data_IF_009618912377
#
_entry.id   IF_009618912377
#
_cell.length_a   1.000
_cell.length_b   1.000
_cell.length_c   1.000
_cell.angle_alpha   90.00
_cell.angle_beta   90.00
_cell.angle_gamma   90.00
#
_symmetry.space_group_name_H-M   'P 1'
#
loop_
_entity.id
_entity.type
_entity.pdbx_description
1 polymer ?
#
# COMPACT_ATOMS: atom_id res chain seq x y z
N UNK A 1 -11.68 42.97 -11.62
CA UNK A 1 -11.72 43.37 -10.30
C UNK A 1 -11.82 41.28 -10.07
N UNK A 2 -10.13 41.38 -11.01
CA UNK A 2 -10.14 40.07 -10.71
C UNK A 2 -8.81 39.16 -10.20
N UNK A 3 -8.03 39.77 -9.57
CA UNK A 3 -7.10 40.26 -8.90
C UNK A 3 -6.73 39.94 -7.32
N UNK A 4 -8.21 40.08 -6.67
CA UNK A 4 -8.14 39.93 -5.18
C UNK A 4 -8.08 38.51 -4.14
N UNK A 5 -8.18 37.62 -5.39
CA UNK A 5 -9.12 36.40 -5.12
C UNK A 5 -7.41 35.54 -5.06
N UNK A 6 -6.74 36.02 -5.82
CA UNK A 6 -5.01 35.09 -5.54
C UNK A 6 -4.14 35.99 -4.67
N UNK A 7 -4.31 37.06 -4.44
CA UNK A 7 -3.82 37.85 -3.33
C UNK A 7 -4.38 37.52 -1.83
N UNK A 8 -5.39 37.42 -1.70
CA UNK A 8 -5.51 36.81 -0.44
C UNK A 8 -5.24 35.66 -0.18
N UNK A 9 -5.26 34.28 -1.15
CA UNK A 9 -4.80 32.75 -1.17
C UNK A 9 -2.93 33.02 -0.52
N UNK A 10 -2.47 33.73 -1.28
CA UNK A 10 -0.87 34.40 -1.56
C UNK A 10 -0.73 34.37 0.40
N UNK A 11 -1.55 35.43 0.87
CA UNK A 11 -1.49 36.09 2.47
C UNK A 11 -1.69 35.22 3.01
N UNK A 12 -3.02 34.55 3.31
CA UNK A 12 -3.13 33.24 4.18
C UNK A 12 -1.98 32.03 4.19
N UNK A 13 -1.18 31.69 2.88
CA UNK A 13 -0.49 31.04 2.43
C UNK A 13 0.72 31.49 3.08
N UNK A 14 1.17 32.62 2.87
CA UNK A 14 2.32 33.29 4.04
C UNK A 14 1.97 33.04 5.59
N UNK A 15 0.59 33.27 5.83
CA UNK A 15 0.33 33.01 7.27
C UNK A 15 0.22 31.82 7.69
N UNK A 16 -0.05 30.95 6.73
CA UNK A 16 -0.09 29.11 7.21
C UNK A 16 1.80 29.02 7.80
N UNK A 17 2.24 29.11 6.29
CA UNK A 17 4.06 28.86 6.34
C UNK A 17 4.25 29.37 7.54
N UNK A 18 4.15 31.26 7.87
CA UNK A 18 4.46 31.87 9.01
C UNK A 18 4.05 31.37 10.63
N UNK A 19 3.01 30.79 10.45
CA UNK A 19 2.26 29.95 11.32
C UNK A 19 3.44 28.85 11.89
N UNK A 20 3.45 27.54 10.96
CA UNK A 20 4.14 26.24 10.76
C UNK A 20 5.28 26.44 11.47
N UNK A 21 6.08 27.66 10.46
CA UNK A 21 7.88 28.05 10.90
C UNK A 21 7.86 28.71 12.15
N UNK A 22 6.67 29.05 12.95
CA UNK A 22 6.64 30.16 14.22
C UNK A 22 6.37 28.57 15.39
N UNK A 23 5.33 27.27 14.71
CA UNK A 23 5.27 26.75 15.69
C UNK A 23 6.93 26.19 15.93
N UNK A 24 7.44 25.41 14.36
CA UNK A 24 8.79 25.15 15.05
C UNK A 24 9.54 25.43 15.60
N UNK A 25 9.54 26.94 15.46
CA UNK A 25 10.62 28.07 15.94
C UNK A 25 10.33 28.36 17.93
N UNK A 26 8.99 28.09 17.67
CA UNK A 26 8.24 27.87 19.47
C UNK A 26 8.40 26.55 20.06
N UNK A 27 8.54 25.00 19.26
CA UNK A 27 9.04 24.07 19.50
C UNK A 27 10.76 24.23 20.17
N UNK A 28 11.29 24.68 18.91
CA UNK A 28 12.90 24.41 19.20
C UNK A 28 13.49 25.67 20.32
N UNK A 29 12.88 26.85 20.22
CA UNK A 29 12.68 27.56 21.54
C UNK A 29 11.82 27.43 23.13
N UNK A 30 10.89 26.72 22.81
CA UNK A 30 10.71 25.85 24.11
C UNK A 30 11.76 24.68 24.53
N UNK A 31 12.39 23.95 23.46
CA UNK A 31 13.33 22.85 23.49
C UNK A 31 14.61 23.83 24.43
N UNK A 32 14.99 25.22 24.19
CA UNK A 32 16.18 25.45 24.14
C UNK A 32 16.07 26.18 25.73
N UNK A 33 15.06 26.99 25.77
CA UNK A 33 14.17 27.73 27.47
C UNK A 33 14.01 26.21 28.24
N UNK A 34 13.62 25.01 27.73
CA UNK A 34 13.59 24.15 29.04
C UNK A 34 15.13 23.71 29.15
N UNK A 35 16.14 23.38 28.07
CA UNK A 35 17.26 23.14 28.18
C UNK A 35 18.16 23.95 29.23
N UNK A 36 18.12 25.66 28.88
CA UNK A 36 18.36 26.74 29.78
C UNK A 36 17.92 26.64 30.75
N UNK A 37 16.97 25.93 31.72
CA UNK A 37 16.08 26.21 32.74
C UNK A 37 16.86 25.18 33.85
N UNK A 38 17.39 24.51 33.40
CA UNK A 38 18.34 23.09 33.39
C UNK A 38 19.22 23.61 34.85
N UNK A 39 19.64 22.98 35.93
CA UNK A 39 20.57 23.18 36.48
C UNK A 39 21.97 23.03 36.14
N UNK A 40 23.29 23.87 36.38
CA UNK A 40 24.55 23.99 35.93
C UNK A 40 25.09 22.43 35.72
N UNK A 41 24.95 21.34 37.06
CA UNK A 41 25.02 20.25 36.93
C UNK A 41 24.20 18.97 35.63
N UNK A 42 22.81 19.65 36.08
CA UNK A 42 21.85 18.98 35.10
C UNK A 42 22.58 18.59 33.39
N UNK A 43 22.94 20.47 33.17
CA UNK A 43 23.47 20.83 31.80
C UNK A 43 24.53 19.72 31.46
N UNK A 44 25.64 19.76 32.62
CA UNK A 44 26.61 18.84 32.57
C UNK A 44 26.49 17.63 32.08
N UNK A 45 24.88 17.13 32.76
CA UNK A 45 25.16 15.37 32.43
C UNK A 45 24.29 15.13 31.45
N UNK A 46 23.43 16.08 30.80
CA UNK A 46 22.97 16.03 29.36
C UNK A 46 23.98 16.69 28.43
N UNK A 47 25.05 17.23 28.74
CA UNK A 47 26.21 16.97 27.62
C UNK A 47 26.91 15.19 27.66
N UNK A 48 27.53 14.86 29.29
CA UNK A 48 27.66 13.73 29.28
C UNK A 48 26.78 12.59 28.39
N UNK A 49 24.82 13.03 28.18
CA UNK A 49 24.50 12.08 27.32
C UNK A 49 25.05 12.11 25.92
N UNK A 50 25.16 13.22 25.51
CA UNK A 50 24.74 13.98 24.15
C UNK A 50 26.08 12.62 23.87
N UNK A 51 27.38 13.16 24.43
CA UNK A 51 28.62 12.32 24.14
C UNK A 51 28.09 10.64 23.79
N UNK A 52 27.33 10.33 24.75
CA UNK A 52 27.38 8.81 24.99
C UNK A 52 26.31 8.66 23.43
N UNK A 53 25.39 9.60 23.12
CA UNK A 53 24.62 9.28 21.56
C UNK A 53 25.12 9.41 20.76
N UNK A 54 26.57 9.88 20.80
CA UNK A 54 27.47 10.27 19.58
C UNK A 54 28.31 9.03 19.42
N UNK A 55 28.73 8.48 20.74
CA UNK A 55 29.17 6.82 20.76
C UNK A 55 28.10 6.20 20.23
N UNK A 56 26.91 6.04 20.51
CA UNK A 56 25.96 4.72 20.10
C UNK A 56 25.95 5.32 18.61
N UNK A 57 25.83 6.11 18.01
CA UNK A 57 25.54 6.72 16.02
C UNK A 57 26.91 6.11 15.99
N UNK A 58 28.12 6.16 15.99
CA UNK A 58 28.90 5.99 15.82
C UNK A 58 28.97 4.47 15.58
N UNK A 59 28.63 3.62 16.13
CA UNK A 59 28.54 2.12 16.87
C UNK A 59 27.59 1.47 15.27
N UNK A 60 26.02 2.26 15.59
CA UNK A 60 25.07 2.25 14.76
C UNK A 60 25.32 2.45 13.04
N UNK A 61 26.42 3.11 12.61
CA UNK A 61 26.57 3.60 11.60
C UNK A 61 27.84 2.45 10.75
N UNK A 62 28.24 1.82 11.89
CA UNK A 62 28.97 0.93 11.64
C UNK A 62 28.28 -0.49 11.37
N UNK A 63 27.68 -0.52 12.06
CA UNK A 63 26.55 -1.71 11.83
C UNK A 63 25.83 -1.44 10.64
N UNK A 64 25.46 -0.73 10.31
CA UNK A 64 24.50 -0.41 8.55
C UNK A 64 25.73 -0.58 7.62
N UNK A 65 26.93 0.10 7.65
CA UNK A 65 28.26 -0.57 6.64
C UNK A 65 28.24 -1.91 6.55
N UNK A 66 28.36 -2.55 7.71
CA UNK A 66 28.14 -3.93 7.84
C UNK A 66 27.32 -5.10 7.06
N UNK A 67 26.10 -4.11 7.56
CA UNK A 67 24.69 -4.46 7.10
C UNK A 67 24.75 -4.67 5.68
N UNK A 68 24.91 -3.47 5.31
CA UNK A 68 24.83 -2.96 3.71
C UNK A 68 25.77 -4.01 2.79
N UNK A 69 26.80 -4.33 3.62
CA UNK A 69 28.49 -5.23 2.80
C UNK A 69 27.79 -6.74 3.17
N UNK A 70 26.64 -6.89 3.95
CA UNK A 70 26.14 -8.70 4.15
C UNK A 70 25.23 -8.85 2.86
N UNK A 71 24.07 -8.10 2.56
CA UNK A 71 23.60 -8.01 2.06
C UNK A 71 23.40 -8.00 0.69
N UNK A 72 24.78 -7.05 0.00
CA UNK A 72 25.53 -7.19 -0.97
C UNK A 72 26.18 -8.62 -0.86
N UNK A 73 26.78 -9.11 -0.41
CA UNK A 73 27.67 -10.45 -0.48
C UNK A 73 26.10 -11.28 -0.45
N UNK A 74 25.63 -11.47 -0.03
CA UNK A 74 24.30 -12.78 -0.17
C UNK A 74 23.59 -12.54 -1.74
N UNK A 75 23.35 -11.05 -2.09
CA UNK A 75 22.78 -10.60 -3.39
C UNK A 75 23.49 -11.37 -4.42
N UNK A 76 24.51 -11.25 -4.60
CA UNK A 76 25.58 -11.95 -5.75
C UNK A 76 25.79 -13.58 -5.14
N UNK A 77 25.41 -14.20 -4.52
CA UNK A 77 24.90 -15.72 -3.88
C UNK A 77 23.85 -16.38 -4.38
N UNK A 78 22.25 -15.05 -4.17
CA UNK A 78 21.30 -15.53 -4.93
C UNK A 78 21.51 -15.24 -6.47
N UNK A 79 22.07 -14.16 -6.42
CA UNK A 79 22.24 -14.30 -8.29
C UNK A 79 22.30 -15.64 -9.36
N UNK A 80 23.21 -16.32 -8.81
CA UNK A 80 23.42 -17.76 -9.92
C UNK A 80 22.21 -18.46 -9.72
N UNK A 81 21.26 -18.56 -8.55
CA UNK A 81 19.87 -19.46 -8.19
C UNK A 81 18.64 -18.43 -9.12
N UNK A 82 18.55 -17.53 -9.04
CA UNK A 82 17.64 -16.65 -9.84
C UNK A 82 18.30 -16.62 -11.20
N UNK A 83 19.18 -16.87 -12.31
CA UNK A 83 19.43 -17.32 -13.43
C UNK A 83 19.22 -18.97 -13.49
N UNK A 84 19.38 -19.54 -12.43
CA UNK A 84 18.56 -21.12 -13.08
C UNK A 84 17.26 -20.69 -12.67
N UNK A 85 16.64 -20.38 -12.04
CA UNK A 85 14.91 -20.40 -11.88
C UNK A 85 14.11 -19.56 -13.16
N UNK A 86 14.99 -18.40 -13.90
CA UNK A 86 14.84 -17.99 -15.06
C UNK A 86 14.96 -18.77 -15.85
N UNK A 87 16.08 -19.59 -16.39
CA UNK A 87 16.26 -20.90 -17.12
C UNK A 87 14.99 -22.31 -17.19
N UNK A 88 14.78 -22.36 -15.93
CA UNK A 88 14.11 -23.01 -15.85
C UNK A 88 12.66 -22.72 -16.80
N UNK A 89 11.76 -22.03 -15.82
CA UNK A 89 10.81 -20.75 -15.71
C UNK A 89 10.45 -20.30 -17.26
N UNK A 90 11.57 -20.23 -17.89
CA UNK A 90 11.51 -19.95 -19.64
C UNK A 90 11.77 -21.01 -20.55
N UNK A 91 12.23 -22.22 -19.91
CA UNK A 91 12.43 -23.48 -20.68
C UNK A 91 13.35 -23.41 -21.83
N UNK A 92 14.59 -22.29 -20.99
CA UNK A 92 15.60 -22.37 -22.15
C UNK A 92 16.79 -23.87 -21.31
N UNK A 93 16.84 -24.25 -20.17
CA UNK A 93 17.41 -25.34 -19.50
C UNK A 93 16.45 -26.45 -19.56
N UNK A 94 16.73 -27.71 -19.21
CA UNK A 94 16.07 -28.94 -18.84
C UNK A 94 16.20 -29.05 -17.64
N UNK A 95 15.06 -29.38 -16.47
CA UNK A 95 15.04 -29.45 -15.12
C UNK A 95 15.73 -31.10 -14.96
N UNK A 96 17.03 -31.35 -15.07
CA UNK A 96 17.88 -32.41 -15.11
C UNK A 96 17.77 -32.33 -13.46
N UNK A 97 17.13 -32.88 -12.75
CA UNK A 97 16.83 -32.80 -11.22
C UNK A 97 15.36 -33.70 -10.53
N UNK A 98 15.45 -34.19 -11.42
CA UNK A 98 13.54 -35.12 -10.63
C UNK A 98 14.96 -36.59 -10.37
N UNK A 99 15.18 -36.81 -8.75
CA UNK A 99 15.49 -38.24 -8.63
C UNK A 99 14.13 -38.18 -8.65
N UNK A 100 14.07 -39.36 -9.44
CA UNK A 100 12.76 -41.06 -9.58
C UNK A 100 11.92 -40.55 -7.74
N UNK A 101 10.53 -40.43 -8.00
CA UNK A 101 9.48 -41.54 -7.90
C UNK A 101 7.86 -40.85 -8.12
N UNK A 102 7.43 -41.10 -9.04
CA UNK A 102 6.11 -40.94 -8.85
C UNK A 102 5.21 -41.41 -10.97
N UNK A 103 5.78 -42.78 -10.81
CA UNK A 103 4.94 -43.23 -12.29
C UNK A 103 3.82 -43.88 -12.01
N UNK A 104 2.63 -42.63 -12.76
CA UNK A 104 1.37 -43.40 -13.55
C UNK A 104 0.77 -42.26 -14.06
N UNK A 105 -0.09 -42.50 -14.93
CA UNK A 105 -0.58 -43.48 -16.07
C UNK A 105 -1.20 -42.32 -17.29
N UNK A 106 -0.94 -43.03 -18.41
CA UNK A 106 -1.21 -42.44 -20.04
C UNK A 106 -2.14 -41.74 -20.07
N UNK A 107 -1.77 -40.34 -20.99
CA UNK A 107 -3.24 -39.78 -21.30
C UNK A 107 -2.91 -39.09 -22.67
N UNK A 108 -3.15 -39.57 -24.00
CA UNK A 108 -2.39 -38.65 -24.86
C UNK A 108 -3.17 -37.62 -25.26
N UNK A 109 -2.64 -36.18 -25.18
CA UNK A 109 -2.64 -35.37 -26.28
C UNK A 109 -1.18 -34.58 -26.72
N UNK A 110 -0.49 -34.41 -27.38
CA UNK A 110 0.25 -33.88 -27.55
C UNK A 110 -0.01 -32.57 -27.65
N UNK A 111 -0.24 -31.86 -26.94
CA UNK A 111 -0.27 -30.25 -26.32
C UNK A 111 0.96 -29.80 -27.03
N UNK A 112 1.44 -29.06 -27.84
CA UNK A 112 2.30 -28.34 -28.47
C UNK A 112 3.76 -28.26 -27.19
N UNK A 113 4.65 -28.79 -27.28
CA UNK A 113 5.83 -28.92 -25.89
C UNK A 113 5.87 -27.62 -25.23
N UNK A 114 4.66 -27.52 -23.87
CA UNK A 114 4.87 -26.38 -23.35
C UNK A 114 6.25 -26.16 -22.66
N UNK A 115 6.90 -24.67 -22.90
CA UNK A 115 8.34 -24.46 -23.06
C UNK A 115 8.62 -23.76 -21.56
N UNK A 116 9.01 -24.35 -20.41
CA UNK A 116 9.26 -23.83 -19.41
C UNK A 116 7.87 -23.82 -18.38
N UNK A 117 7.80 -22.80 -17.73
CA UNK A 117 6.19 -22.58 -16.42
C UNK A 117 5.61 -21.95 -17.12
N UNK A 118 4.43 -21.98 -17.94
CA UNK A 118 3.51 -20.81 -18.28
C UNK A 118 2.79 -20.16 -17.20
N UNK A 119 2.75 -19.01 -17.33
CA UNK A 119 2.25 -17.87 -16.89
C UNK A 119 2.56 -17.93 -15.10
N UNK A 120 3.46 -18.42 -14.72
CA UNK A 120 4.76 -18.10 -13.52
C UNK A 120 4.75 -17.27 -12.70
N UNK A 121 4.83 -16.00 -13.19
CA UNK A 121 4.96 -14.27 -12.63
C UNK A 121 4.03 -14.22 -12.56
N UNK A 122 2.80 -14.35 -13.39
CA UNK A 122 1.34 -13.72 -13.40
C UNK A 122 0.89 -14.75 -12.18
N UNK A 123 0.79 -15.80 -12.02
CA UNK A 123 0.45 -16.73 -11.06
C UNK A 123 0.83 -16.72 -9.60
N UNK A 124 2.13 -16.33 -9.73
CA UNK A 124 2.87 -16.33 -8.59
C UNK A 124 2.55 -14.12 -8.18
N UNK A 125 2.57 -13.88 -8.59
CA UNK A 125 1.72 -12.39 -8.02
C UNK A 125 0.21 -12.19 -7.46
N UNK A 126 -0.41 -12.99 -8.33
CA UNK A 126 -2.32 -13.18 -8.45
C UNK A 126 -2.29 -13.78 -6.91
N UNK A 127 -1.08 -14.64 -6.42
CA UNK A 127 -1.03 -15.14 -5.21
C UNK A 127 -0.94 -14.48 -3.88
N UNK A 128 -0.02 -13.10 -4.01
CA UNK A 128 0.49 -12.22 -2.98
C UNK A 128 -1.03 -11.25 -3.07
N UNK A 129 -1.99 -10.90 -1.61
CA UNK A 129 -2.47 -9.63 -1.61
C UNK A 129 -2.64 -8.71 -2.06
N UNK A 130 -1.48 -8.11 -1.67
CA UNK A 130 -1.06 -7.04 -2.30
C UNK A 130 -1.46 -6.64 -4.15
N UNK A 131 -0.38 -8.06 -4.50
CA UNK A 131 -0.29 -7.66 -5.89
C UNK A 131 -1.57 -8.01 -6.59
N UNK A 132 -2.65 -8.88 -5.73
CA UNK A 132 -4.02 -9.22 -6.19
C UNK A 132 -4.67 -8.10 -6.52
N UNK A 133 -4.92 -7.30 -6.02
CA UNK A 133 -5.65 -6.16 -6.04
C UNK A 133 -5.52 -5.29 -7.07
N UNK A 134 -4.40 -5.10 -6.92
CA UNK A 134 -4.19 -4.39 -8.34
C UNK A 134 -3.71 -4.83 -9.68
N UNK A 135 -4.04 -6.19 -10.21
CA UNK A 135 -3.46 -6.95 -11.18
C UNK A 135 -5.41 -7.39 -11.42
N UNK A 136 -5.92 -6.13 -12.60
CA UNK A 136 -7.05 -6.13 -13.28
C UNK A 136 -7.19 -7.73 -14.37
N UNK A 137 -8.21 -8.74 -14.46
CA UNK A 137 -8.62 -9.44 -15.99
C UNK A 137 -7.89 -8.82 -17.07
N UNK A 138 -7.93 -7.26 -17.13
CA UNK A 138 -6.89 -6.70 -18.63
C UNK A 138 -6.10 -6.97 -18.69
N UNK A 139 -5.31 -6.90 -17.17
CA UNK A 139 -3.70 -6.86 -17.20
C UNK A 139 -2.86 -8.36 -17.57
N UNK A 140 -3.79 -9.35 -17.45
CA UNK A 140 -3.62 -10.58 -17.11
C UNK A 140 -2.73 -11.19 -18.64
N UNK A 141 -3.63 -10.89 -20.27
CA UNK A 141 -3.06 -10.79 -21.15
C UNK A 141 -2.11 -10.14 -21.41
N UNK A 142 -1.31 -9.43 -20.64
CA UNK A 142 -0.16 -8.83 -20.72
C UNK A 142 1.21 -9.49 -20.02
N UNK A 143 0.78 -9.37 -18.96
CA UNK A 143 1.50 -10.39 -17.85
C UNK A 143 1.88 -11.66 -17.91
N UNK A 144 1.32 -12.47 -19.06
CA UNK A 144 1.78 -14.00 -19.77
C UNK A 144 3.08 -13.98 -20.20
N UNK A 145 2.81 -12.55 -20.90
CA UNK A 145 4.90 -12.41 -21.46
C UNK A 145 5.76 -12.14 -20.58
N UNK A 146 5.54 -12.04 -18.85
CA UNK A 146 6.24 -11.66 -18.65
C UNK A 146 7.37 -12.61 -17.74
N UNK A 147 8.77 -12.38 -18.39
CA UNK A 147 9.80 -14.04 -18.07
C UNK A 147 10.09 -13.80 -17.08
N UNK A 148 10.57 -12.80 -16.38
CA UNK A 148 11.69 -11.88 -14.96
C UNK A 148 11.22 -11.20 -14.46
N UNK A 149 12.07 -10.94 -12.44
CA UNK A 149 11.48 -9.65 -12.45
C UNK A 149 12.72 -9.62 -11.11
N UNK A 150 13.62 -8.61 -11.77
CA UNK A 150 14.94 -8.27 -11.22
C UNK A 150 14.85 -7.23 -10.32
N UNK A 151 15.53 -7.27 -9.16
CA UNK A 151 16.16 -5.87 -8.52
C UNK A 151 17.58 -5.63 -7.88
N UNK A 152 17.68 -4.58 -8.18
CA UNK A 152 18.91 -3.98 -7.73
C UNK A 152 18.86 -2.55 -6.75
N UNK A 153 20.32 -2.84 -6.04
CA UNK A 153 20.28 -1.65 -5.22
C UNK A 153 20.69 -0.30 -5.74
N UNK A 154 20.42 0.79 -5.54
CA UNK A 154 20.48 2.22 -6.00
C UNK A 154 21.64 2.34 -4.59
N UNK A 155 23.10 2.53 -5.05
CA UNK A 155 23.78 3.17 -4.07
C UNK A 155 23.77 5.23 -3.62
N UNK A 156 23.46 5.15 -5.10
CA UNK A 156 23.21 7.03 -5.11
C UNK A 156 22.55 7.38 -6.62
N UNK A 157 20.92 8.34 -5.76
CA UNK A 157 21.17 8.14 -4.56
C UNK A 157 20.58 6.95 -3.97
N UNK A 158 20.16 6.98 -2.58
CA UNK A 158 20.02 5.42 -2.15
C UNK A 158 18.55 5.20 -2.28
N UNK A 159 18.80 4.01 -2.42
CA UNK A 159 17.11 3.03 -2.79
C UNK A 159 17.54 1.83 -3.66
N UNK A 160 16.36 0.94 -4.54
CA UNK A 160 15.87 -0.09 -5.12
C UNK A 160 15.53 0.50 -6.99
N UNK A 161 16.09 -0.59 -7.76
CA UNK A 161 15.27 -0.60 -8.59
C UNK A 161 14.45 -1.84 -8.73
N UNK A 162 13.63 -1.92 -9.34
CA UNK A 162 12.74 -3.19 -10.01
C UNK A 162 13.01 -3.52 -11.78
N UNK A 163 12.76 -4.44 -12.47
CA UNK A 163 12.85 -4.71 -13.48
C UNK A 163 12.41 -5.82 -13.97
N UNK A 164 11.35 -5.56 -15.15
CA UNK A 164 10.29 -6.43 -15.12
C UNK A 164 10.85 -7.08 -16.79
N UNK A 165 10.79 -8.17 -17.17
CA UNK A 165 11.86 -8.45 -18.55
C UNK A 165 10.13 -9.20 -19.32
N UNK A 166 9.66 -8.40 -20.43
CA UNK A 166 9.11 -8.91 -20.94
C UNK A 166 9.00 -9.55 -22.26
N UNK A 167 8.90 -10.70 -22.83
CA UNK A 167 8.62 -10.70 -24.35
C UNK A 167 8.28 -10.06 -25.31
N UNK A 168 8.42 -10.52 -26.30
CA UNK A 168 7.50 -9.87 -27.54
C UNK A 168 6.16 -10.07 -27.16
N UNK A 169 5.41 -8.87 -26.97
CA UNK A 169 3.87 -9.03 -26.63
C UNK A 169 2.95 -8.29 -27.69
N UNK A 170 1.72 -8.33 -27.69
CA UNK A 170 0.85 -7.43 -28.29
C UNK A 170 0.40 -6.01 -27.81
N UNK A 171 1.05 -5.75 -27.00
CA UNK A 171 0.54 -5.09 -26.08
C UNK A 171 1.53 -3.42 -26.30
N UNK A 172 2.54 -3.57 -25.94
CA UNK A 172 3.35 -2.79 -25.85
C UNK A 172 5.06 -2.76 -26.30
N UNK A 173 5.79 -1.93 -26.87
CA UNK A 173 7.01 -2.59 -27.13
C UNK A 173 8.26 -2.58 -26.60
N UNK A 174 8.42 -2.45 -25.10
CA UNK A 174 8.97 -2.55 -24.39
C UNK A 174 9.24 -3.52 -24.07
N UNK A 175 10.69 -4.25 -23.93
CA UNK A 175 11.19 -5.45 -23.73
C UNK A 175 11.73 -5.45 -21.79
N UNK A 176 11.94 -4.48 -21.26
CA UNK A 176 12.20 -3.94 -19.98
C UNK A 176 10.87 -2.79 -19.98
N UNK A 177 10.44 -3.15 -18.67
CA UNK A 177 10.05 -1.82 -18.04
C UNK A 177 10.67 -1.74 -16.59
N UNK A 178 10.52 -0.38 -15.87
CA UNK A 178 11.31 -0.39 -14.44
C UNK A 178 10.71 0.34 -13.60
N UNK A 179 10.67 -0.01 -12.16
CA UNK A 179 10.42 1.07 -11.23
C UNK A 179 11.42 1.58 -10.10
N UNK A 180 11.90 2.05 -9.73
CA UNK A 180 12.69 3.27 -8.92
C UNK A 180 12.56 4.04 -7.96
N UNK A 181 12.40 3.61 -6.94
CA UNK A 181 12.29 4.15 -5.58
C UNK A 181 13.69 5.01 -4.98
N UNK A 182 13.90 6.69 -4.84
CA UNK A 182 15.09 6.56 -4.14
C UNK A 182 14.18 7.34 -2.69
N UNK A 183 15.35 6.98 -1.83
CA UNK A 183 15.07 6.90 -0.18
C UNK A 183 16.14 7.80 0.22
N UNK A 184 15.86 8.38 0.82
CA UNK A 184 16.05 9.24 1.94
C UNK A 184 17.51 8.60 2.84
N UNK A 185 16.86 7.74 3.50
CA UNK A 185 17.25 6.59 4.22
C UNK A 185 16.64 5.08 3.92
N UNK A 186 17.78 4.05 3.62
CA UNK A 186 17.47 2.73 3.74
C UNK A 186 16.62 2.03 4.89
N UNK A 187 17.48 2.41 6.11
CA UNK A 187 17.47 1.89 7.35
C UNK A 187 15.91 2.53 7.80
N UNK A 188 15.49 3.70 7.72
CA UNK A 188 14.17 4.04 8.05
C UNK A 188 13.63 4.34 6.44
N UNK A 189 12.90 3.83 5.95
CA UNK A 189 12.81 3.67 4.24
C UNK A 189 11.57 4.99 4.14
N UNK A 190 12.17 5.89 4.39
CA UNK A 190 11.75 7.68 3.69
C UNK A 190 11.65 7.57 2.11
N UNK A 191 10.80 7.21 1.61
CA UNK A 191 10.43 7.44 0.37
C UNK A 191 10.66 8.86 -0.28
N UNK A 192 12.05 9.63 -0.70
CA UNK A 192 11.72 10.70 -1.74
C UNK A 192 11.13 10.77 -2.64
N UNK A 193 11.32 9.65 -3.56
CA UNK A 193 10.87 9.94 -5.31
C UNK A 193 10.95 8.17 -5.84
N UNK A 194 10.02 8.21 -6.64
CA UNK A 194 9.29 6.88 -6.85
C UNK A 194 9.21 7.39 -8.65
N UNK A 195 9.80 6.67 -9.31
CA UNK A 195 10.55 6.77 -10.84
C UNK A 195 9.43 5.70 -11.78
N UNK A 196 9.02 5.66 -12.60
CA UNK A 196 8.80 4.40 -13.99
C UNK A 196 9.27 4.27 -15.24
N UNK A 197 8.82 3.46 -15.95
CA UNK A 197 8.64 3.86 -17.23
C UNK A 197 7.71 4.07 -17.84
N UNK A 198 7.86 4.77 -18.98
CA UNK A 198 6.87 4.90 -19.54
C UNK A 198 6.46 4.15 -20.72
N UNK A 199 5.54 3.41 -20.96
CA UNK A 199 5.06 1.97 -21.32
C UNK A 199 4.61 2.95 -22.97
N UNK A 200 5.32 2.36 -23.90
CA UNK A 200 5.17 1.99 -25.01
C UNK A 200 4.14 1.30 -25.85
N UNK A 201 2.73 1.95 -25.64
CA UNK A 201 1.29 1.38 -25.79
C UNK A 201 1.14 1.09 -27.32
N UNK A 202 0.74 -0.07 -28.13
CA UNK A 202 0.48 -0.49 -29.15
C UNK A 202 -0.55 0.55 -29.10
N UNK A 203 -1.52 0.81 -30.81
CA UNK A 203 -2.36 1.42 -30.70
C UNK A 203 -3.84 1.10 -30.27
N UNK A 204 -4.68 1.52 -29.26
CA UNK A 204 -5.79 0.65 -28.87
C UNK A 204 -5.48 -0.35 -27.98
N UNK A 205 -4.17 -0.42 -27.25
CA UNK A 205 -3.77 -1.60 -26.47
C UNK A 205 -3.39 -1.02 -25.37
N UNK A 206 -3.89 0.26 -24.82
CA UNK A 206 -3.09 0.78 -23.58
C UNK A 206 -4.46 -0.02 -22.76
N UNK A 207 -3.43 -0.10 -21.35
CA UNK A 207 -4.39 -0.95 -20.13
C UNK A 207 -4.85 -0.12 -19.48
N UNK A 208 -4.00 1.25 -19.25
CA UNK A 208 -4.60 2.04 -18.28
C UNK A 208 -5.62 3.01 -18.43
N UNK A 209 -5.59 3.15 -19.72
CA UNK A 209 -6.93 4.01 -19.90
C UNK A 209 -8.21 3.12 -20.85
N UNK A 210 -9.58 3.57 -20.64
CA UNK A 210 -10.61 3.14 -21.51
C UNK A 210 -10.99 4.43 -22.32
N UNK A 211 -11.24 3.82 -23.50
CA UNK A 211 -12.20 4.94 -24.85
C UNK A 211 -13.28 4.45 -24.81
N UNK A 212 -14.17 6.12 -24.04
CA UNK A 212 -15.37 6.12 -24.58
C UNK A 212 -16.64 6.92 -25.23
N UNK A 213 -16.86 6.04 -25.95
CA UNK A 213 -17.42 6.59 -27.36
C UNK A 213 -18.35 6.85 -26.92
N UNK A 214 -18.37 8.84 -27.09
CA UNK A 214 -20.01 9.34 -26.85
C UNK A 214 -20.92 9.11 -28.21
N UNK A 215 -22.15 9.51 -28.24
CA UNK A 215 -22.91 9.55 -29.30
C UNK A 215 -23.13 10.94 -29.47
N UNK A 216 -22.89 10.86 -30.55
CA UNK A 216 -22.93 12.64 -31.35
C UNK A 216 -24.63 13.52 -30.98
N UNK A 217 -24.50 14.24 -30.54
CA UNK A 217 -25.48 15.33 -29.73
C UNK A 217 -26.74 15.18 -31.27
N UNK A 218 -27.59 14.91 -31.05
CA UNK A 218 -29.03 14.92 -31.93
C UNK A 218 -28.82 16.07 -32.93
N UNK A 219 -28.78 16.76 -33.75
CA UNK A 219 -28.54 17.81 -34.59
C UNK A 219 -27.80 18.38 -35.84
N UNK A 220 -26.31 17.68 -35.56
CA UNK A 220 -25.41 17.62 -36.39
C UNK A 220 -25.20 16.95 -37.37
N UNK A 221 -25.49 16.88 -38.80
CA UNK A 221 -25.54 16.23 -39.63
C UNK A 221 -24.32 16.32 -40.05
N UNK A 222 -22.91 16.03 -39.50
CA UNK A 222 -21.54 16.11 -40.23
C UNK A 222 -20.82 15.87 -38.32
N UNK A 223 -21.19 15.05 -37.34
CA UNK A 223 -20.68 15.25 -36.51
C UNK A 223 -19.63 14.08 -36.29
N UNK A 224 -18.45 14.08 -36.48
CA UNK A 224 -17.20 13.11 -36.13
C UNK A 224 -17.34 12.41 -35.03
N UNK A 225 -17.38 11.23 -34.85
CA UNK A 225 -17.20 11.21 -33.04
C UNK A 225 -16.87 11.03 -32.44
N UNK A 226 -16.91 11.69 -31.11
CA UNK A 226 -15.49 12.30 -30.06
C UNK A 226 -15.21 10.83 -29.39
N UNK A 227 -14.14 10.24 -29.46
CA UNK A 227 -14.15 9.28 -28.32
C UNK A 227 -12.96 10.05 -27.03
N UNK A 228 -13.23 9.87 -25.77
CA UNK A 228 -13.00 10.78 -24.86
C UNK A 228 -11.87 9.44 -24.09
N UNK A 229 -10.74 9.69 -23.52
CA UNK A 229 -10.14 8.93 -23.21
C UNK A 229 -9.99 8.80 -21.36
N UNK A 230 -10.37 7.80 -20.58
CA UNK A 230 -10.58 7.96 -19.36
C UNK A 230 -9.68 7.43 -18.93
N UNK A 231 -8.66 7.07 -17.52
CA UNK A 231 -7.88 6.39 -16.81
C UNK A 231 -9.04 5.48 -15.79
N UNK A 232 -8.18 4.32 -16.05
CA UNK A 232 -8.68 3.44 -15.08
C UNK A 232 -7.55 1.81 -14.23
N UNK A 233 -7.85 1.70 -13.36
CA UNK A 233 -7.15 0.72 -12.87
C UNK A 233 -6.48 -0.38 -13.51
N UNK A 234 -5.77 -0.62 -13.08
CA UNK A 234 -4.69 -1.58 -14.24
C UNK A 234 -3.34 -1.88 -13.51
N UNK A 235 -2.68 -2.78 -13.15
CA UNK A 235 -1.92 -2.67 -12.67
C UNK A 235 -0.19 -1.90 -13.27
N UNK A 236 -0.41 -1.51 -14.75
CA UNK A 236 0.86 -1.39 -15.30
C UNK A 236 0.71 0.92 -14.87
N UNK A 237 -0.33 0.46 -14.40
CA UNK A 237 -0.37 2.18 -13.59
C UNK A 237 0.69 2.40 -12.09
N UNK A 238 1.64 1.33 -11.89
CA UNK A 238 2.46 1.03 -11.41
C UNK A 238 3.61 1.66 -11.74
N UNK A 239 4.28 1.76 -12.77
CA UNK A 239 4.89 2.10 -14.06
C UNK A 239 4.37 3.71 -14.32
N UNK A 240 3.69 4.63 -13.67
CA UNK A 240 3.36 5.53 -13.61
C UNK A 240 3.15 6.46 -12.43
N UNK A 241 4.64 6.54 -11.54
CA UNK A 241 3.77 6.42 -9.74
C UNK A 241 3.24 7.96 -10.13
N UNK A 242 2.82 8.35 -8.46
CA UNK A 242 2.22 9.44 -8.41
C UNK A 242 3.54 10.82 -7.96
N UNK A 243 3.34 11.93 -8.54
CA UNK A 243 4.28 12.70 -8.51
C UNK A 243 4.01 13.91 -7.27
N UNK A 244 4.89 14.22 -6.57
CA UNK A 244 5.09 15.51 -5.99
C UNK A 244 4.77 16.59 -6.35
N UNK A 245 3.53 17.63 -6.25
CA UNK A 245 3.97 18.66 -7.51
C UNK A 245 5.09 19.51 -6.57
N UNK A 246 5.53 20.15 -7.46
CA UNK A 246 7.22 21.11 -7.15
C UNK A 246 6.45 21.98 -6.52
N UNK A 247 4.80 22.62 -6.60
CA UNK A 247 4.37 23.67 -5.53
C UNK A 247 3.23 22.83 -5.04
N UNK A 248 3.77 23.26 -3.55
CA UNK A 248 2.81 22.40 -2.31
C UNK A 248 1.53 23.70 -2.08
N UNK A 249 1.35 24.45 -3.25
CA UNK A 249 0.15 25.51 -3.31
C UNK A 249 -0.94 24.72 -3.58
N UNK A 250 -1.13 24.00 -4.66
CA UNK A 250 -2.49 23.68 -5.07
C UNK A 250 -3.01 22.15 -4.75
N UNK A 251 -2.35 21.68 -3.19
CA UNK A 251 -2.92 20.44 -2.91
C UNK A 251 -3.83 20.96 -1.71
N UNK A 252 -4.89 20.67 -1.26
CA UNK A 252 -5.16 20.93 -0.46
C UNK A 252 -5.21 19.78 0.66
N UNK A 253 -5.45 19.63 1.35
CA UNK A 253 -5.45 18.65 3.12
C UNK A 253 -5.62 17.62 2.41
N UNK A 254 -7.07 17.24 1.81
CA UNK A 254 -7.77 16.04 1.07
C UNK A 254 -6.43 15.74 0.14
N UNK A 255 -6.17 16.25 -0.63
CA UNK A 255 -6.08 15.99 -1.57
C UNK A 255 -4.36 14.82 -0.94
N UNK A 256 -3.82 16.48 -0.18
CA UNK A 256 -2.33 15.87 0.04
C UNK A 256 -2.28 14.44 0.94
N UNK A 257 -3.27 14.00 1.74
CA UNK A 257 -3.12 12.57 2.04
C UNK A 257 -3.87 11.45 1.05
N UNK A 258 -4.79 11.94 0.00
CA UNK A 258 -4.87 11.36 -0.82
C UNK A 258 -4.01 10.77 -1.46
N UNK A 259 -2.47 11.84 -1.93
CA UNK A 259 -1.23 11.65 -2.44
C UNK A 259 -0.12 10.47 -1.76
N UNK A 260 -0.31 10.92 -0.20
CA UNK A 260 0.29 10.34 0.48
C UNK A 260 0.00 8.17 0.66
N UNK A 261 -1.35 8.49 0.81
CA UNK A 261 -1.99 6.97 0.76
C UNK A 261 -1.74 6.10 -0.69
N UNK A 262 -1.85 7.28 -1.72
CA UNK A 262 -1.37 6.55 -2.94
C UNK A 262 0.20 6.17 -3.08
N UNK A 263 1.08 6.81 -2.46
CA UNK A 263 2.50 6.95 -2.95
C UNK A 263 3.20 5.89 -1.62
N UNK A 264 2.56 5.67 -0.35
CA UNK A 264 2.54 4.18 0.37
C UNK A 264 1.44 3.53 -0.34
N UNK A 265 1.02 3.36 -0.52
CA UNK A 265 0.45 1.77 -1.42
C UNK A 265 1.63 1.75 -2.84
N UNK A 266 2.15 2.62 -3.63
CA UNK A 266 2.83 2.48 -4.65
C UNK A 266 4.01 1.98 -4.07
N UNK A 267 4.36 2.17 -2.52
CA UNK A 267 6.03 1.66 -2.48
C UNK A 267 5.52 0.36 -2.03
N UNK A 268 4.80 0.44 -0.97
CA UNK A 268 4.30 -1.39 -0.62
C UNK A 268 3.83 -2.32 -1.48
N UNK A 269 3.94 -2.02 -2.94
CA UNK A 269 3.56 -2.77 -3.75
C UNK A 269 5.07 -3.21 -4.35
N UNK A 270 5.64 -2.40 -4.50
CA UNK A 270 7.39 -2.51 -4.60
C UNK A 270 8.13 -2.84 -3.84
N UNK A 271 7.93 -2.83 -2.66
CA UNK A 271 8.52 -3.41 -1.72
C UNK A 271 8.03 -4.93 -1.29
N UNK A 272 7.19 -5.08 -1.56
CA UNK A 272 6.46 -6.68 -1.53
C UNK A 272 7.07 -7.00 -2.58
N UNK A 273 7.39 -7.01 -4.33
CA UNK A 273 7.69 -7.35 -5.32
C UNK A 273 8.75 -7.86 -5.12
N UNK A 274 10.41 -6.80 -4.19
CA UNK A 274 11.43 -7.06 -3.62
C UNK A 274 11.76 -8.07 -2.84
N UNK A 275 10.82 -8.05 -1.64
CA UNK A 275 11.22 -8.85 -0.35
C UNK A 275 10.23 -10.17 -0.39
N UNK A 276 9.19 -10.08 -0.88
CA UNK A 276 8.14 -11.40 -0.91
C UNK A 276 7.98 -12.39 -2.69
N UNK A 277 7.81 -11.62 -3.45
CA UNK A 277 7.72 -11.85 -5.05
C UNK A 277 9.37 -12.67 -5.29
N UNK A 278 10.27 -11.45 -5.67
CA UNK A 278 11.43 -12.40 -6.15
C UNK A 278 12.75 -12.85 -5.13
N UNK A 279 12.10 -13.19 -3.64
CA UNK A 279 12.65 -14.13 -2.68
C UNK A 279 12.10 -15.52 -2.95
N UNK A 280 10.73 -15.94 -3.16
CA UNK A 280 9.66 -16.72 -2.58
C UNK A 280 8.95 -16.99 -3.87
N UNK A 281 9.42 -16.98 -5.20
CA UNK A 281 8.27 -16.60 -5.97
C UNK A 281 7.70 -18.36 -6.15
N UNK A 282 8.57 -19.21 -6.26
CA UNK A 282 8.41 -20.31 -6.16
C UNK A 282 7.40 -20.72 -5.46
N UNK A 283 7.53 -20.44 -4.05
CA UNK A 283 6.06 -20.95 -2.88
C UNK A 283 4.94 -19.85 -3.21
N UNK A 284 5.49 -18.69 -3.83
CA UNK A 284 4.04 -17.70 -4.17
C UNK A 284 3.32 -18.32 -5.03
N UNK A 285 4.19 -18.96 -6.39
CA UNK A 285 3.51 -19.83 -7.29
C UNK A 285 2.75 -20.80 -7.09
N UNK A 286 3.20 -21.98 -6.39
CA UNK A 286 2.75 -23.03 -5.77
C UNK A 286 1.24 -22.73 -5.02
N UNK A 287 1.98 -21.70 -4.26
CA UNK A 287 0.67 -20.87 -3.43
C UNK A 287 0.90 -21.67 -1.58
N UNK A 288 1.92 -22.31 -1.65
CA UNK A 288 2.72 -22.49 -0.22
C UNK A 288 2.56 -21.20 1.12
N UNK A 289 3.31 -20.29 -0.15
CA UNK A 289 3.18 -18.64 0.82
C UNK A 289 1.90 -18.02 1.00
N UNK A 290 1.29 -18.70 1.14
CA UNK A 290 -0.44 -18.25 1.63
C UNK A 290 -0.60 -19.37 2.68
N UNK A 291 -0.50 -20.67 2.92
CA UNK A 291 -0.53 -21.05 4.01
C UNK A 291 0.06 -20.57 5.00
N UNK A 292 1.53 -20.66 4.73
CA UNK A 292 2.28 -20.03 5.69
C UNK A 292 2.23 -18.57 6.44
N UNK A 293 1.97 -17.74 5.83
CA UNK A 293 1.19 -16.82 6.68
C UNK A 293 -0.32 -16.87 7.49
N UNK A 294 -1.24 -17.64 6.91
CA UNK A 294 -2.02 -17.96 7.22
C UNK A 294 -2.22 -19.00 9.00
N UNK A 295 -0.84 -19.85 8.84
CA UNK A 295 -0.89 -20.37 9.92
C UNK A 295 -0.18 -19.39 11.42
N UNK A 296 0.47 -18.52 10.59
CA UNK A 296 1.27 -17.35 11.67
C UNK A 296 0.33 -16.67 12.44
N UNK A 297 -0.73 -16.64 12.13
CA UNK A 297 -2.25 -15.71 12.36
C UNK A 297 -3.08 -16.60 13.34
N UNK A 298 -2.31 -17.82 13.87
CA UNK A 298 -3.08 -18.49 15.27
C UNK A 298 -3.13 -18.70 16.22
N UNK A 299 -1.55 -18.30 16.18
CA UNK A 299 -0.92 -17.91 17.85
C UNK A 299 -1.06 -17.11 18.71
N UNK A 300 -1.65 -15.82 17.78
CA UNK A 300 -1.96 -14.51 19.10
C UNK A 300 -3.60 -14.65 19.70
N UNK A 301 -4.64 -15.62 19.66
CA UNK A 301 -5.73 -15.77 20.37
C UNK A 301 -6.04 -16.31 21.66
N UNK A 302 -5.28 -16.11 22.40
CA UNK A 302 -5.44 -17.03 23.85
C UNK A 302 -4.89 -16.33 24.67
N UNK A 303 -5.19 -15.06 25.08
CA UNK A 303 -5.29 -14.52 26.21
C UNK A 303 -7.05 -13.82 26.58
N UNK A 304 -7.78 -14.57 26.46
CA UNK A 304 -8.99 -13.77 26.57
C UNK A 304 -9.37 -14.37 28.32
N UNK A 305 -8.48 -12.79 28.91
CA UNK A 305 -8.75 -12.87 30.44
C UNK A 305 -10.40 -12.37 30.59
N UNK A 306 -10.74 -13.79 30.82
CA UNK A 306 -12.22 -13.18 31.54
C UNK A 306 -12.11 -12.24 33.08
N UNK A 307 -11.99 -11.48 32.64
CA UNK A 307 -11.77 -10.39 34.09
C UNK A 307 -13.60 -10.93 35.42
N UNK A 308 -13.37 -11.88 36.04
CA UNK A 308 -14.04 -12.17 37.02
C UNK A 308 -14.08 -10.89 38.49
N UNK A 309 -15.57 -10.44 38.36
CA UNK A 309 -15.57 -8.90 39.10
C UNK A 309 -16.53 -9.49 40.09
N UNK A 310 -15.67 -10.26 41.39
CA UNK A 310 -16.13 -10.80 42.31
C UNK A 310 -16.46 -9.04 43.03
N UNK A 311 -17.89 -8.81 43.68
CA UNK A 311 -18.08 -8.34 44.62
C UNK A 311 -17.48 -8.40 46.11
N UNK A 312 -16.94 -7.23 46.57
CA UNK A 312 -17.06 -6.91 47.82
C UNK A 312 -17.33 -5.25 47.87
N UNK A 313 -18.71 -5.40 48.78
CA UNK A 313 -19.29 -4.20 49.40
C UNK A 313 -18.61 -4.50 51.02
N UNK A 314 -17.68 -3.20 51.22
CA UNK A 314 -18.61 -2.57 52.31
C UNK A 314 -19.05 -1.53 52.18
N UNK A 315 -19.98 -1.00 53.39
CA UNK A 315 -20.75 0.02 53.57
C UNK A 315 -20.05 0.83 54.88
N UNK A 316 -20.17 2.12 54.62
CA UNK A 316 -20.88 2.75 55.94
C UNK A 316 -20.43 4.51 56.47
N UNK A 317 -21.54 5.50 56.21
CA UNK A 317 -21.52 6.12 57.18
C UNK A 317 -20.26 7.99 56.59
N UNK A 318 -21.11 8.63 56.67
CA UNK A 318 -21.72 9.71 57.01
C UNK A 318 -21.89 11.37 56.68
N UNK A 319 -23.02 11.44 57.10
CA UNK A 319 -23.82 12.70 57.25
C UNK A 319 -23.37 14.20 56.69
N UNK A 320 -23.98 15.18 55.76
CA UNK A 320 -24.75 16.33 56.41
C UNK A 320 -25.38 17.28 55.65
N UNK A 321 -27.10 17.30 56.09
CA UNK A 321 -28.19 17.87 55.52
C UNK A 321 -27.82 19.10 54.56
N UNK A 322 -29.00 19.45 54.00
CA UNK A 322 -29.99 20.42 54.59
C UNK A 322 -30.91 20.35 53.25
N UNK A 323 -32.65 20.50 53.65
CA UNK A 323 -33.76 20.66 53.30
C UNK A 323 -33.89 21.63 52.57
N UNK A 324 -34.98 22.20 51.84
CA UNK A 324 -36.41 21.75 52.04
C UNK A 324 -37.62 22.38 50.93
N UNK A 325 -38.76 21.42 50.20
CA UNK A 325 -39.65 21.73 50.09
C UNK A 325 -40.23 22.77 48.51
N UNK A 326 -41.21 22.72 48.32
CA UNK A 326 -42.63 22.23 47.98
C UNK A 326 -43.29 21.56 47.36
N UNK A 327 -44.43 21.22 47.36
CA UNK A 327 -45.59 20.41 46.63
C UNK A 327 -46.38 21.25 46.08
N UNK A 328 -47.24 21.46 44.55
CA UNK A 328 -48.72 20.86 45.01
C UNK A 328 -48.91 20.26 44.16
N UNK A 329 -50.12 19.23 44.10
CA UNK A 329 -50.83 18.31 43.34
C UNK A 329 -51.81 19.07 42.59
N UNK A 330 -52.67 18.47 41.56
CA UNK A 330 -53.87 17.86 41.74
C UNK A 330 -54.26 17.48 40.09
N UNK A 331 -55.06 15.78 39.88
CA UNK A 331 -55.75 15.29 39.38
C UNK A 331 -55.96 15.34 37.87
N UNK A 332 -55.61 13.82 36.99
CA UNK A 332 -56.95 13.02 37.18
C UNK A 332 -57.49 12.80 35.89
N UNK A 333 -57.28 11.38 34.94
CA UNK A 333 -57.90 11.02 33.92
C UNK A 333 -58.26 11.57 32.40
N UNK A 334 -57.89 10.44 31.55
CA UNK A 334 -58.42 9.40 30.99
C UNK A 334 -57.92 8.77 29.49
N UNK A 335 -57.94 7.56 29.15
CA UNK A 335 -57.73 6.49 28.27
C UNK A 335 -56.51 6.73 27.44
N UNK A 336 -56.05 5.83 26.69
CA UNK A 336 -55.76 4.53 26.48
C UNK A 336 -54.75 3.95 26.23
N UNK A 337 -54.40 2.55 26.09
CA UNK A 337 -53.11 2.16 25.88
C UNK A 337 -53.24 1.36 24.38
N UNK A 338 -51.62 0.74 24.18
CA UNK A 338 -51.35 -0.44 23.51
C UNK A 338 -50.85 0.38 21.94
N UNK A 339 -49.57 0.06 21.39
CA UNK A 339 -48.15 -0.20 21.84
C UNK A 339 -48.43 -2.20 21.11
N UNK A 340 -47.38 -2.90 20.50
CA UNK A 340 -46.92 -3.97 19.88
C UNK A 340 -47.06 -3.86 18.41
N UNK A 341 -46.05 -3.93 17.62
CA UNK A 341 -45.65 -5.02 17.06
C UNK A 341 -45.83 -6.24 16.40
N UNK A 342 -45.35 -6.69 15.59
CA UNK A 342 -46.00 -8.22 15.00
C UNK A 342 -45.50 -8.68 13.35
N UNK A 343 -44.62 -9.07 13.26
CA UNK A 343 -44.51 -9.53 11.99
C UNK A 343 -44.70 -10.77 11.17
N UNK A 344 -44.88 -11.20 10.04
CA UNK A 344 -44.65 -12.91 8.97
C UNK A 344 -45.78 -13.03 8.43
N UNK A 345 -45.82 -13.13 7.37
CA UNK A 345 -46.48 -14.06 6.78
C UNK A 345 -47.44 -13.89 5.11
N UNK A 346 -46.61 -14.73 4.47
CA UNK A 346 -47.25 -15.39 3.17
C UNK A 346 -47.39 -14.44 1.54
N UNK A 347 -47.30 -14.67 0.77
CA UNK A 347 -47.88 -14.72 -0.80
C UNK A 347 -49.12 -15.37 -1.09
N UNK A 348 -49.43 -15.24 -2.17
CA UNK A 348 -49.57 -13.66 -3.48
C UNK A 348 -51.03 -14.46 -3.77
N UNK A 349 -51.93 -13.76 -5.09
CA UNK A 349 -51.20 -13.94 -6.02
C UNK A 349 -51.35 -13.10 -7.27
N UNK A 350 -51.11 -13.81 -9.09
CA UNK A 350 -51.18 -12.60 -10.23
C UNK A 350 -52.04 -12.07 -10.77
N UNK A 351 -52.34 -11.15 -10.99
CA UNK A 351 -53.30 -10.84 -12.35
C UNK A 351 -52.26 -9.99 -13.73
N UNK A 352 -52.56 -10.65 -15.06
CA UNK A 352 -51.98 -10.23 -16.66
C UNK A 352 -53.27 -9.21 -17.01
N UNK A 353 -52.71 -8.79 -17.91
CA UNK A 353 -53.08 -7.91 -19.29
C UNK A 353 -53.08 -6.31 -19.13
N UNK A 354 -52.35 -5.41 -19.99
CA UNK A 354 -52.78 -5.65 -21.58
C UNK A 354 -51.71 -5.28 -21.63
#
# INVERSE_FOLDING_TARGET
MSDLGGVINELARADLLNDLKNKLQNLSRHHTEMLERLSPDVKKRVEVLREIQGQHDELEAKFFEERAALEAKYQKLYQPLYAKRYDIVNGVGEANGTTDEAAMDQGEDKAAEEKGVPDFWLNAMKNNEVLSEEITERDEGALKYLRDIKWYRIEEPKGFKLEFYFDTNPYFKNTVLTKAYHMIDEDEPILEKAIGTEIEWYPGKCLTQKLLKKKPKKGSKNAKQITKTEDCESFFNFFNPPQVPDDDEDIDEDAAEELQNQMEQDYDIGSTIRDKIIPHAVSWFTGEAIQGDELELDDEDEDEIEEDDDDEDEEDDDDDDEEEEEETKTKKKRNGRAQGDGQQGERPPECKQQ
#
